data_IF_421108163325
#
_entry.id   IF_421108163325
#
_cell.length_a   1.000
_cell.length_b   1.000
_cell.length_c   1.000
_cell.angle_alpha   90.00
_cell.angle_beta   90.00
_cell.angle_gamma   90.00
#
_symmetry.space_group_name_H-M   'P 1'
#
loop_
_entity.id
_entity.type
_entity.pdbx_description
1 polymer ?
#
# COMPACT_ATOMS: atom_id res chain seq x y z
N UNK A 1 26.73 4.23 -6.44
CA UNK A 1 26.21 3.98 -7.75
C UNK A 1 25.19 4.45 -8.62
N UNK A 2 25.40 4.32 -9.83
CA UNK A 2 24.14 4.82 -10.82
C UNK A 2 22.98 3.87 -10.72
N UNK A 3 22.32 3.85 -9.88
CA UNK A 3 20.78 3.19 -10.05
C UNK A 3 19.91 3.58 -11.18
N UNK A 4 19.82 4.82 -11.48
CA UNK A 4 19.39 5.26 -13.11
C UNK A 4 19.86 4.77 -14.02
N UNK A 5 20.63 3.46 -14.31
CA UNK A 5 20.49 2.56 -14.84
C UNK A 5 19.26 1.83 -15.93
N UNK A 6 19.35 1.24 -14.35
CA UNK A 6 18.13 0.29 -14.23
C UNK A 6 16.56 1.46 -14.54
N UNK A 7 16.13 0.92 -15.73
CA UNK A 7 14.28 1.16 -16.34
C UNK A 7 13.47 0.51 -15.41
N UNK A 8 12.56 1.10 -14.90
CA UNK A 8 11.15 0.93 -13.85
C UNK A 8 10.59 -0.15 -14.70
N UNK A 9 9.72 0.58 -16.48
CA UNK A 9 9.04 0.18 -16.80
C UNK A 9 10.21 -0.08 -18.34
N UNK A 10 9.88 -1.60 -19.26
CA UNK A 10 10.02 -1.38 -20.41
C UNK A 10 9.04 -0.85 -21.54
N UNK A 11 9.22 0.40 -21.74
CA UNK A 11 8.44 0.89 -22.56
C UNK A 11 7.93 0.44 -23.63
N UNK A 12 8.66 -0.19 -24.48
CA UNK A 12 8.35 -1.17 -25.21
C UNK A 12 7.31 -2.32 -25.34
N UNK A 13 7.06 -2.42 -24.16
CA UNK A 13 5.98 -3.48 -23.69
C UNK A 13 4.56 -2.98 -23.47
N UNK A 14 3.37 -3.25 -24.00
CA UNK A 14 2.26 -2.36 -23.77
C UNK A 14 1.46 -3.49 -22.97
N UNK A 15 1.83 -3.82 -21.76
CA UNK A 15 1.09 -4.88 -20.89
C UNK A 15 1.27 -3.87 -19.27
N UNK A 16 1.57 -2.68 -19.39
CA UNK A 16 1.47 -2.42 -18.39
C UNK A 16 -0.29 -1.00 -18.05
N UNK A 17 -1.11 -1.07 -17.44
CA UNK A 17 -2.48 -0.76 -17.23
C UNK A 17 -2.57 0.14 -16.16
N UNK A 18 -2.95 1.59 -16.39
CA UNK A 18 -3.22 2.08 -14.96
C UNK A 18 -4.53 2.45 -14.22
N UNK A 19 -4.91 1.44 -13.20
CA UNK A 19 -6.40 1.75 -12.78
C UNK A 19 -6.30 1.78 -11.39
N UNK A 20 -7.77 2.28 -11.04
CA UNK A 20 -7.96 3.02 -9.85
C UNK A 20 -8.04 1.88 -8.78
N UNK A 21 -7.58 1.93 -7.79
CA UNK A 21 -7.59 0.91 -6.69
C UNK A 21 -8.80 0.08 -6.70
N UNK A 22 -8.50 -1.21 -6.76
CA UNK A 22 -9.80 -2.32 -7.10
C UNK A 22 -10.59 -2.06 -5.81
N UNK A 23 -10.07 -1.42 -4.71
CA UNK A 23 -11.43 -1.12 -3.44
C UNK A 23 -12.67 -0.28 -4.70
N UNK A 24 -12.43 0.53 -5.44
CA UNK A 24 -13.82 1.26 -6.16
C UNK A 24 -14.17 0.24 -7.14
N UNK A 25 -13.75 -0.57 -7.05
CA UNK A 25 -14.34 -1.53 -8.34
C UNK A 25 -15.77 -2.25 -7.54
N UNK A 26 -15.76 -2.56 -6.44
CA UNK A 26 -16.34 -2.85 -5.34
C UNK A 26 -17.49 -1.95 -4.52
N UNK A 27 -17.08 -0.91 -4.94
CA UNK A 27 -18.14 0.39 -4.36
C UNK A 27 -19.04 0.57 -5.17
N UNK A 28 -20.35 1.17 -4.48
CA UNK A 28 -21.15 1.65 -5.32
C UNK A 28 -21.28 3.11 -4.73
N UNK A 29 -21.63 3.74 -5.69
CA UNK A 29 -21.16 5.06 -6.09
C UNK A 29 -21.15 6.19 -4.67
N UNK A 30 -21.46 7.72 -4.54
CA UNK A 30 -21.45 8.36 -3.41
C UNK A 30 -22.89 8.31 -2.92
N UNK A 31 -23.69 8.36 -4.23
CA UNK A 31 -25.35 8.43 -4.00
C UNK A 31 -25.82 8.02 -2.83
N UNK A 32 -25.47 6.54 -2.49
CA UNK A 32 -25.67 5.89 -1.41
C UNK A 32 -25.55 5.97 -0.22
N UNK A 33 -24.79 6.88 0.16
CA UNK A 33 -23.59 7.65 1.65
C UNK A 33 -24.58 8.56 1.94
N UNK A 34 -25.75 8.83 1.95
CA UNK A 34 -26.76 9.64 2.42
C UNK A 34 -27.43 10.11 3.23
N UNK A 35 -26.77 8.43 3.94
CA UNK A 35 -27.11 8.46 5.82
C UNK A 35 -25.67 8.27 6.42
N UNK A 36 -24.76 8.22 5.91
CA UNK A 36 -23.39 8.49 6.69
C UNK A 36 -23.11 9.50 7.63
N UNK A 37 -22.62 9.57 9.21
CA UNK A 37 -22.82 10.05 10.26
C UNK A 37 -21.12 10.06 10.94
N UNK A 38 -20.50 9.14 10.66
CA UNK A 38 -19.10 9.08 11.35
C UNK A 38 -18.18 10.41 10.53
N UNK A 39 -16.95 10.49 11.55
CA UNK A 39 -16.33 11.36 11.15
C UNK A 39 -14.67 10.74 12.22
N UNK A 40 -13.84 10.32 11.03
CA UNK A 40 -12.95 9.42 11.50
C UNK A 40 -11.29 10.22 11.26
N UNK A 41 -10.99 10.47 12.79
CA UNK A 41 -9.23 11.27 12.67
C UNK A 41 -8.35 10.05 12.85
N UNK A 42 -8.03 9.94 11.77
CA UNK A 42 -6.37 8.80 12.03
C UNK A 42 -4.99 9.61 12.62
N UNK A 43 -4.80 8.96 13.39
CA UNK A 43 -3.37 9.41 14.22
C UNK A 43 -2.44 8.56 13.23
N UNK A 44 -1.15 9.20 13.96
CA UNK A 44 0.10 8.66 13.46
C UNK A 44 0.91 7.98 14.05
N UNK A 45 1.89 6.87 14.13
CA UNK A 45 2.86 6.81 14.63
C UNK A 45 4.18 7.55 15.22
N UNK A 46 3.80 8.34 16.76
CA UNK A 46 4.23 9.70 17.34
C UNK A 46 5.97 9.29 17.33
N UNK A 47 6.35 7.90 17.90
CA UNK A 47 7.76 6.65 17.87
C UNK A 47 7.84 6.70 17.04
N UNK A 48 7.46 6.85 16.02
CA UNK A 48 8.64 6.63 14.46
C UNK A 48 8.50 7.89 13.73
N UNK A 49 7.86 8.70 14.20
CA UNK A 49 7.82 10.22 13.50
C UNK A 49 9.66 10.76 13.25
N UNK A 50 10.18 10.46 12.19
CA UNK A 50 11.79 10.95 12.30
C UNK A 50 11.95 12.41 12.42
N UNK A 51 12.60 12.90 13.42
CA UNK A 51 13.40 14.33 13.45
C UNK A 51 11.95 15.67 13.85
N UNK A 52 10.98 14.73 14.28
CA UNK A 52 9.65 15.57 14.93
C UNK A 52 9.58 15.53 16.37
N UNK A 53 9.32 17.38 16.30
CA UNK A 53 9.22 17.63 17.99
C UNK A 53 7.91 17.26 18.11
N UNK A 54 7.87 15.99 19.31
CA UNK A 54 6.71 15.58 19.38
C UNK A 54 5.59 16.45 20.26
N UNK A 55 6.24 17.26 21.42
CA UNK A 55 5.28 18.35 22.29
C UNK A 55 4.66 19.46 21.09
N UNK A 56 5.18 19.93 19.63
CA UNK A 56 4.58 20.54 18.79
C UNK A 56 3.88 19.69 18.11
N UNK A 57 4.39 18.66 17.51
CA UNK A 57 3.18 17.69 16.92
C UNK A 57 1.71 17.38 17.69
N UNK A 58 1.91 17.20 18.75
CA UNK A 58 1.24 16.41 19.40
C UNK A 58 0.03 18.31 20.05
N UNK A 59 0.42 19.61 19.85
CA UNK A 59 -0.10 20.55 19.86
C UNK A 59 -0.90 21.27 18.60
N UNK A 60 -0.60 20.82 17.57
CA UNK A 60 -0.70 20.86 16.19
C UNK A 60 -1.97 20.29 15.88
N UNK A 61 -1.78 19.17 16.23
CA UNK A 61 -2.95 17.62 15.95
C UNK A 61 -4.10 18.00 16.84
N UNK A 62 -3.79 18.79 18.04
CA UNK A 62 -4.68 19.34 18.90
C UNK A 62 -5.69 20.42 18.67
N UNK A 63 -5.22 21.23 17.63
CA UNK A 63 -5.51 22.19 16.52
C UNK A 63 -6.28 21.76 15.50
N UNK A 64 -5.83 20.25 15.11
CA UNK A 64 -6.91 20.00 13.86
C UNK A 64 -7.97 19.49 14.29
N UNK A 65 -7.88 18.58 16.01
CA UNK A 65 -8.80 18.15 15.93
C UNK A 65 -10.10 18.97 16.75
N UNK A 66 -9.63 20.32 17.10
CA UNK A 66 -10.66 21.27 17.18
C UNK A 66 -11.49 21.83 15.89
N UNK A 67 -10.60 21.90 14.70
CA UNK A 67 -11.07 22.34 13.80
C UNK A 67 -12.24 21.49 13.14
N UNK A 68 -11.99 19.99 13.62
CA UNK A 68 -12.75 18.39 13.01
C UNK A 68 -13.85 19.07 13.80
N UNK A 69 -14.10 19.34 15.25
CA UNK A 69 -14.74 19.62 16.15
C UNK A 69 -15.88 20.40 15.50
N UNK A 70 -15.33 21.99 15.18
CA UNK A 70 -16.24 22.82 14.40
C UNK A 70 -16.80 22.57 13.67
N UNK A 71 -16.16 22.15 12.68
CA UNK A 71 -16.68 22.02 10.74
C UNK A 71 -17.79 20.93 10.82
N UNK A 72 -17.49 19.77 11.74
CA UNK A 72 -17.81 18.32 11.66
C UNK A 72 -19.47 18.44 12.80
N UNK A 73 -19.45 19.73 13.29
CA UNK A 73 -20.93 19.20 14.38
C UNK A 73 -22.04 18.89 14.12
N UNK A 74 -22.90 18.22 14.45
CA UNK A 74 -23.76 17.13 14.41
C UNK A 74 -23.31 15.68 13.94
N UNK A 75 -21.86 15.65 13.74
CA UNK A 75 -21.57 14.36 13.34
C UNK A 75 -21.16 13.19 14.40
N UNK A 76 -20.83 11.89 14.20
CA UNK A 76 -20.20 11.46 15.16
C UNK A 76 -18.76 11.39 15.00
N UNK A 77 -18.03 11.88 15.82
CA UNK A 77 -16.65 12.16 15.80
C UNK A 77 -15.56 10.75 16.32
N UNK A 78 -14.73 10.31 15.75
CA UNK A 78 -13.62 8.88 16.29
C UNK A 78 -12.56 9.23 16.07
N UNK A 79 -11.59 8.75 17.08
CA UNK A 79 -10.06 8.85 16.72
C UNK A 79 -9.81 7.51 16.79
N UNK A 80 -9.00 7.20 15.53
CA UNK A 80 -8.38 5.74 15.36
C UNK A 80 -6.60 6.23 15.41
N UNK A 81 -6.41 5.61 16.63
CA UNK A 81 -4.64 5.42 16.57
C UNK A 81 -3.76 4.85 15.37
N UNK A 82 -2.98 5.30 15.52
CA UNK A 82 -1.95 4.19 14.66
C UNK A 82 -1.88 2.38 15.28
N UNK A 83 -2.11 1.43 14.57
CA UNK A 83 -1.69 0.26 15.28
C UNK A 83 -0.28 -0.33 16.28
N UNK A 84 0.44 0.66 15.81
CA UNK A 84 1.80 0.29 16.25
C UNK A 84 2.01 1.11 17.73
N UNK A 85 0.57 2.15 17.97
CA UNK A 85 0.89 3.30 18.69
C UNK A 85 0.31 3.18 19.99
N UNK A 86 0.79 3.17 21.37
CA UNK A 86 0.52 2.98 22.83
C UNK A 86 -0.05 4.06 23.37
N UNK A 87 0.37 4.98 22.90
CA UNK A 87 0.47 6.72 24.33
C UNK A 87 0.08 7.77 23.45
N UNK A 88 -0.13 7.91 22.09
CA UNK A 88 -0.10 9.07 21.62
C UNK A 88 -1.79 9.71 21.98
N UNK A 89 -2.80 8.74 21.95
CA UNK A 89 -3.88 9.49 22.80
C UNK A 89 -3.96 9.79 24.04
N UNK A 90 -2.62 10.00 24.90
CA UNK A 90 -2.62 10.37 26.04
C UNK A 90 -2.78 11.96 26.13
N UNK A 91 -1.40 12.12 24.99
CA UNK A 91 -1.15 13.66 24.92
C UNK A 91 -1.90 14.32 23.63
N UNK A 92 -3.23 13.71 23.90
CA UNK A 92 -4.22 14.86 22.55
C UNK A 92 -5.50 14.98 23.31
N UNK A 93 -6.53 16.42 23.68
CA UNK A 93 -7.62 16.34 23.89
C UNK A 93 -8.45 15.91 22.54
N UNK A 94 -8.75 14.54 23.12
CA UNK A 94 -9.71 13.71 22.54
C UNK A 94 -11.51 13.97 22.95
N UNK A 95 -11.37 15.39 23.76
CA UNK A 95 -12.93 15.67 23.90
C UNK A 95 -13.88 15.44 22.97
N UNK A 96 -15.27 14.88 22.69
CA UNK A 96 -16.49 14.56 21.99
C UNK A 96 -15.90 13.47 20.86
N UNK A 97 -14.51 13.09 21.08
CA UNK A 97 -13.96 11.70 20.22
C UNK A 97 -14.26 10.94 20.90
N UNK A 98 -15.04 9.73 20.06
CA UNK A 98 -14.81 8.13 20.61
C UNK A 98 -13.14 7.20 20.14
N UNK A 99 -12.78 6.85 20.97
CA UNK A 99 -11.45 5.96 20.56
C UNK A 99 -11.71 4.54 19.85
N UNK A 100 -11.37 4.16 19.07
CA UNK A 100 -11.40 3.27 18.24
C UNK A 100 -10.04 2.33 18.67
N UNK A 101 -10.77 1.06 19.29
CA UNK A 101 -9.56 0.09 19.51
C UNK A 101 -9.51 -0.96 18.78
N UNK A 102 -10.17 -0.48 18.04
CA UNK A 102 -9.93 -1.95 16.88
C UNK A 102 -8.37 -1.49 16.31
N UNK A 103 -7.56 -2.48 15.88
CA UNK A 103 -6.49 -2.76 15.92
C UNK A 103 -6.04 -3.09 14.28
N UNK A 104 -7.02 -3.16 13.63
CA UNK A 104 -7.05 -3.27 12.17
C UNK A 104 -6.00 -1.81 11.19
N UNK A 105 -5.64 -2.29 10.37
CA UNK A 105 -4.74 -1.01 10.06
C UNK A 105 -5.79 -0.08 9.04
N UNK A 106 -5.31 1.45 8.54
CA UNK A 106 -6.75 1.68 8.09
C UNK A 106 -7.19 1.17 6.83
N UNK A 107 -6.85 0.55 5.88
CA UNK A 107 -7.24 -0.06 4.76
C UNK A 107 -8.42 -1.18 4.69
N UNK A 108 -8.14 -2.22 5.72
CA UNK A 108 -9.30 -3.11 6.51
C UNK A 108 -10.05 -2.17 7.06
N UNK A 109 -9.89 -1.30 7.94
CA UNK A 109 -11.16 -0.71 8.51
C UNK A 109 -11.88 0.02 7.51
N UNK A 110 -11.18 0.89 7.15
CA UNK A 110 -11.78 1.70 5.53
C UNK A 110 -13.36 0.52 4.94
N UNK A 111 -12.34 -0.70 4.36
CA UNK A 111 -12.99 -1.75 3.85
C UNK A 111 -14.10 -1.99 4.96
N UNK A 112 -14.31 -2.18 5.96
CA UNK A 112 -15.52 -3.05 6.73
C UNK A 112 -16.38 -1.93 7.16
N UNK A 113 -15.62 -0.41 7.41
CA UNK A 113 -16.68 0.65 7.89
C UNK A 113 -17.18 1.94 6.87
N UNK A 114 -16.99 1.59 5.74
CA UNK A 114 -17.22 2.74 4.63
C UNK A 114 -18.34 3.19 4.28
N UNK A 115 -19.27 2.38 4.56
CA UNK A 115 -20.35 2.72 4.62
C UNK A 115 -21.10 3.66 5.44
N UNK A 116 -20.82 3.70 6.96
CA UNK A 116 -21.01 4.59 8.07
C UNK A 116 -20.27 5.87 7.93
N UNK A 117 -18.95 6.36 7.18
CA UNK A 117 -17.96 7.07 7.42
C UNK A 117 -18.47 8.17 6.16
N UNK A 118 -18.47 9.47 6.90
CA UNK A 118 -18.84 10.51 5.78
C UNK A 118 -17.71 11.30 5.62
N UNK A 119 -17.05 11.69 6.55
CA UNK A 119 -15.15 12.17 6.71
C UNK A 119 -14.39 11.86 7.00
N UNK A 120 -13.02 11.73 6.77
CA UNK A 120 -11.74 11.22 7.24
C UNK A 120 -10.91 12.52 6.95
N UNK A 121 -9.95 12.81 7.96
CA UNK A 121 -9.03 13.59 8.57
C UNK A 121 -7.61 12.50 8.98
N UNK A 122 -6.50 13.41 8.98
CA UNK A 122 -5.51 13.46 9.46
C UNK A 122 -4.67 14.01 9.06
N UNK A 123 -3.42 14.06 9.98
CA UNK A 123 -2.11 15.20 10.09
C UNK A 123 -1.14 14.87 8.71
N UNK A 124 -0.92 13.20 8.28
CA UNK A 124 0.04 13.36 6.92
C UNK A 124 -0.06 11.65 6.83
N UNK A 125 -1.04 10.89 6.86
CA UNK A 125 -1.36 9.52 7.48
C UNK A 125 -2.23 9.31 5.94
N UNK A 126 -1.25 8.22 5.26
CA UNK A 126 -1.44 7.33 4.18
C UNK A 126 -3.27 7.08 3.96
N UNK A 127 -3.65 6.97 5.52
CA UNK A 127 -5.10 6.01 6.07
C UNK A 127 -6.14 7.56 5.29
N UNK A 128 -5.86 8.96 4.85
CA UNK A 128 -6.69 9.84 4.40
C UNK A 128 -6.82 9.48 2.57
N UNK A 129 -5.15 9.02 2.30
CA UNK A 129 -5.62 8.46 0.84
C UNK A 129 -6.05 7.18 0.41
N UNK A 130 -6.01 6.23 1.30
CA UNK A 130 -6.61 5.36 1.40
C UNK A 130 -7.93 5.59 1.39
N UNK A 131 -8.47 6.44 2.26
CA UNK A 131 -10.43 6.95 2.01
C UNK A 131 -10.66 7.22 1.02
N UNK A 132 -10.06 8.58 0.57
CA UNK A 132 -10.17 8.85 -1.07
C UNK A 132 -10.25 7.57 -1.71
N UNK A 133 -9.57 6.42 -2.04
CA UNK A 133 -9.61 5.82 -2.60
C UNK A 133 -11.05 4.98 -2.92
N UNK A 134 -11.16 4.98 -1.55
CA UNK A 134 -12.45 4.31 -1.11
C UNK A 134 -13.83 5.02 -1.68
N UNK A 135 -13.62 6.37 -1.85
CA UNK A 135 -14.65 7.26 -2.59
C UNK A 135 -15.48 7.91 -1.24
N UNK A 136 -14.92 8.85 -0.25
CA UNK A 136 -15.28 8.65 1.02
C UNK A 136 -13.97 10.25 0.76
N UNK A 137 -14.72 11.57 1.56
CA UNK A 137 -14.62 12.51 1.55
C UNK A 137 -13.18 12.79 2.80
N UNK A 138 -11.87 13.35 2.14
CA UNK A 138 -10.73 12.43 3.06
C UNK A 138 -9.68 13.87 2.90
N UNK A 139 -9.37 14.60 4.04
CA UNK A 139 -8.52 15.09 4.18
C UNK A 139 -7.16 15.22 4.96
N UNK A 140 -5.66 16.31 4.60
CA UNK A 140 -4.75 16.19 4.97
C UNK A 140 -4.42 17.25 5.56
N UNK A 141 -3.48 17.11 6.96
CA UNK A 141 -3.19 18.64 7.24
C UNK A 141 -1.65 19.13 7.48
N UNK A 142 -1.21 18.33 6.54
CA UNK A 142 -0.20 17.74 6.18
C UNK A 142 0.90 19.29 6.31
N UNK A 143 0.90 20.29 5.61
CA UNK A 143 1.05 21.66 5.88
C UNK A 143 1.24 22.35 6.95
N UNK A 144 0.28 22.07 7.74
CA UNK A 144 0.39 22.74 9.08
C UNK A 144 1.18 22.44 9.78
N UNK A 145 1.55 21.07 9.45
CA UNK A 145 2.84 20.33 9.98
C UNK A 145 4.64 20.32 10.04
N UNK A 146 4.42 21.25 8.67
CA UNK A 146 5.69 21.71 8.35
C UNK A 146 6.87 22.25 8.96
N UNK A 147 6.40 22.70 10.45
CA UNK A 147 7.37 23.70 11.93
C UNK A 147 7.88 22.71 11.96
N UNK A 148 7.45 21.66 12.30
CA UNK A 148 7.79 20.11 13.19
C UNK A 148 8.33 19.09 12.33
N UNK A 149 7.68 19.14 10.98
CA UNK A 149 8.51 17.97 10.19
C UNK A 149 9.45 18.35 9.41
N UNK A 150 10.04 19.85 9.15
CA UNK A 150 11.10 20.35 8.36
C UNK A 150 10.17 20.25 6.26
N UNK A 151 11.13 21.28 5.71
CA UNK A 151 10.61 21.01 4.57
C UNK A 151 10.87 19.90 4.15
N UNK A 152 11.93 19.43 4.18
CA UNK A 152 12.20 18.02 3.22
C UNK A 152 10.99 16.76 3.26
N UNK A 153 11.18 16.46 4.64
CA UNK A 153 9.85 15.57 5.08
C UNK A 153 8.39 15.89 4.19
N UNK A 154 7.88 17.67 4.47
CA UNK A 154 6.55 17.93 4.03
C UNK A 154 6.14 17.77 2.39
N UNK A 155 7.87 17.78 1.73
CA UNK A 155 7.30 18.08 0.20
C UNK A 155 7.75 16.85 -0.17
N UNK A 156 8.09 15.34 0.29
CA UNK A 156 8.36 14.42 0.46
C UNK A 156 7.24 13.37 0.16
N UNK A 157 6.39 14.14 1.56
CA UNK A 157 4.75 13.79 1.51
C UNK A 157 3.93 14.54 0.40
N UNK A 158 4.18 15.33 0.11
CA UNK A 158 2.98 16.29 -0.75
C UNK A 158 3.25 16.26 -2.49
N UNK A 159 4.53 15.81 -2.36
CA UNK A 159 5.61 15.71 -3.96
C UNK A 159 5.50 14.31 -4.68
N UNK A 160 5.46 13.46 -3.58
CA UNK A 160 5.47 12.05 -3.86
C UNK A 160 5.07 11.08 -3.25
N UNK A 161 4.28 10.93 -2.03
CA UNK A 161 3.85 10.76 -1.62
C UNK A 161 1.98 10.75 -1.82
N UNK A 162 1.72 11.76 -1.94
CA UNK A 162 0.43 12.16 -1.97
C UNK A 162 0.30 13.28 -3.40
N UNK A 163 1.43 12.48 -4.50
CA UNK A 163 1.55 13.49 -5.50
C UNK A 163 0.21 13.24 -6.88
N UNK A 164 -0.60 12.29 -6.32
CA UNK A 164 -1.91 12.15 -7.58
C UNK A 164 -3.41 13.13 -6.89
N UNK A 165 -3.38 13.42 -5.59
CA UNK A 165 -4.51 13.82 -5.09
C UNK A 165 -4.63 15.08 -4.99
N UNK A 166 -5.92 15.58 -5.32
CA UNK A 166 -5.95 16.94 -5.52
C UNK A 166 -5.87 18.08 -4.82
N UNK A 167 -5.74 19.16 -5.28
CA UNK A 167 -5.77 20.46 -3.77
C UNK A 167 -6.92 20.40 -2.81
N UNK A 168 -8.51 19.86 -3.31
CA UNK A 168 -8.92 19.61 -2.41
C UNK A 168 -8.93 18.56 -1.13
N UNK A 169 -7.92 18.18 -1.29
CA UNK A 169 -7.47 16.69 0.04
C UNK A 169 -6.27 17.50 0.85
N UNK A 170 -6.02 18.51 0.56
CA UNK A 170 -4.84 19.23 1.31
C UNK A 170 -6.07 20.61 2.04
N UNK A 171 -5.74 20.65 3.90
CA UNK A 171 -6.27 21.72 4.21
C UNK A 171 -4.68 22.63 4.97
N UNK A 172 -4.19 23.32 4.18
CA UNK A 172 -3.27 24.42 4.39
C UNK A 172 -3.55 25.25 5.32
N UNK A 173 -4.27 25.62 5.73
CA UNK A 173 -5.01 26.57 7.22
C UNK A 173 -5.94 26.10 7.98
N UNK A 174 -5.87 26.62 8.89
CA UNK A 174 -7.41 25.87 10.06
C UNK A 174 -7.94 27.61 9.73
N UNK A 175 -8.01 27.99 9.22
CA UNK A 175 -9.14 29.08 8.51
C UNK A 175 -9.77 28.65 6.80
N UNK A 176 -9.54 27.71 6.17
CA UNK A 176 -9.17 26.74 5.30
C UNK A 176 -10.93 25.69 5.67
N UNK A 177 -12.19 26.33 4.62
CA UNK A 177 -13.01 25.44 4.94
C UNK A 177 -13.21 24.44 3.74
N UNK A 178 -13.13 23.08 4.28
CA UNK A 178 -12.91 22.17 3.66
C UNK A 178 -14.30 21.76 2.78
N UNK A 179 -14.44 21.61 1.48
CA UNK A 179 -15.20 20.89 0.76
C UNK A 179 -15.55 19.36 0.33
N UNK A 180 -16.48 19.40 0.69
CA UNK A 180 -16.62 17.56 -0.02
C UNK A 180 -15.35 17.47 -1.53
N UNK A 181 -14.75 16.77 -0.99
CA UNK A 181 -14.02 16.11 -1.96
C UNK A 181 -13.83 15.02 -2.83
N UNK A 182 -14.94 14.16 -2.28
CA UNK A 182 -15.70 12.70 -2.13
C UNK A 182 -16.05 12.67 -3.70
N UNK A 183 -14.89 11.91 -4.61
CA UNK A 183 -15.27 11.51 -6.01
C UNK A 183 -16.61 10.54 -6.14
N UNK A 184 -17.55 11.53 -6.27
CA UNK A 184 -19.00 10.68 -7.10
C UNK A 184 -17.87 10.47 -8.71
N UNK A 185 -16.97 9.01 -8.21
CA UNK A 185 -17.06 8.17 -9.29
C UNK A 185 -17.74 7.52 -10.24
N UNK A 186 -18.11 7.74 -11.34
CA UNK A 186 -18.56 6.92 -11.98
C UNK A 186 -17.56 6.07 -11.91
N UNK A 187 -18.44 4.77 -11.18
CA UNK A 187 -18.03 3.25 -10.65
C UNK A 187 -16.85 3.23 -11.44
N UNK A 188 -15.46 2.86 -10.86
CA UNK A 188 -14.56 2.48 -12.23
C UNK A 188 -14.76 1.36 -12.48
N UNK A 189 -15.11 1.04 -13.56
CA UNK A 189 -15.51 -0.12 -13.88
C UNK A 189 -14.27 -1.45 -13.83
N UNK A 190 -14.50 -2.54 -13.85
CA UNK A 190 -13.98 -3.37 -13.72
C UNK A 190 -12.96 -3.37 -15.05
N UNK A 191 -11.82 -3.21 -15.30
CA UNK A 191 -11.20 -3.07 -16.55
C UNK A 191 -10.99 -4.55 -17.36
N UNK A 192 -11.88 -4.47 -18.36
CA UNK A 192 -12.29 -5.10 -19.91
C UNK A 192 -11.00 -6.03 -20.00
N UNK A 193 -9.77 -6.16 -19.58
CA UNK A 193 -8.71 -6.60 -18.99
C UNK A 193 -8.30 -8.08 -18.23
N UNK A 194 -9.30 -7.33 -17.12
CA UNK A 194 -9.47 -8.04 -15.65
C UNK A 194 -10.44 -8.93 -15.90
N UNK A 195 -11.39 -9.40 -17.49
CA UNK A 195 -12.22 -10.19 -17.25
C UNK A 195 -11.53 -10.83 -18.13
N UNK A 196 -10.71 -10.54 -19.24
CA UNK A 196 -9.76 -11.47 -20.28
C UNK A 196 -8.98 -11.94 -19.75
N UNK A 197 -8.68 -11.77 -18.57
CA UNK A 197 -7.61 -12.06 -17.67
C UNK A 197 -8.30 -13.43 -16.71
N UNK A 198 -9.64 -13.22 -16.42
CA UNK A 198 -10.18 -14.58 -15.84
C UNK A 198 -11.06 -15.25 -17.00
N UNK A 199 -11.19 -15.20 -17.64
CA UNK A 199 -11.67 -15.69 -19.24
C UNK A 199 -10.80 -17.05 -19.49
N UNK A 200 -9.26 -17.03 -19.11
CA UNK A 200 -8.46 -18.00 -19.11
C UNK A 200 -8.41 -19.21 -18.04
N UNK A 201 -9.75 -19.26 -17.54
CA UNK A 201 -10.31 -20.18 -16.32
C UNK A 201 -9.17 -21.05 -15.92
N UNK A 202 -8.85 -20.33 -15.04
CA UNK A 202 -7.58 -20.47 -13.89
C UNK A 202 -7.75 -21.83 -13.17
N UNK A 203 -7.68 -22.89 -12.88
CA UNK A 203 -8.08 -23.97 -11.26
C UNK A 203 -7.64 -23.06 -10.43
N UNK A 204 -6.57 -22.37 -9.78
CA UNK A 204 -6.71 -21.92 -8.91
C UNK A 204 -5.99 -20.15 -9.22
N UNK A 205 -6.56 -19.03 -8.51
CA UNK A 205 -5.67 -17.48 -8.36
C UNK A 205 -4.95 -17.70 -7.32
N UNK A 206 -3.76 -17.47 -7.32
CA UNK A 206 -2.66 -17.58 -6.34
C UNK A 206 -2.36 -16.00 -5.85
N UNK A 207 -2.95 -15.84 -4.68
CA UNK A 207 -2.51 -14.01 -4.49
C UNK A 207 -1.04 -14.00 -3.29
N UNK A 208 -0.27 -13.59 -4.17
CA UNK A 208 1.18 -13.76 -3.21
C UNK A 208 1.32 -12.50 -2.09
N UNK A 209 1.05 -12.45 -0.73
CA UNK A 209 0.97 -11.19 -0.14
C UNK A 209 2.17 -10.88 0.73
N UNK A 210 3.03 -9.90 1.02
CA UNK A 210 3.95 -9.78 1.62
C UNK A 210 3.72 -8.48 2.73
N UNK A 211 2.93 -7.35 2.18
CA UNK A 211 2.94 -6.17 2.80
C UNK A 211 0.93 -6.25 2.94
N UNK A 212 0.89 -5.92 4.09
CA UNK A 212 -0.60 -5.81 4.70
C UNK A 212 -1.19 -4.77 4.24
N UNK A 213 -0.85 -3.63 3.48
CA UNK A 213 -1.18 -2.54 3.11
C UNK A 213 -2.15 -2.94 2.04
N UNK A 214 -2.25 -3.67 1.25
CA UNK A 214 -2.71 -4.32 -0.06
C UNK A 214 -3.98 -5.85 0.67
N UNK A 215 -3.99 -5.54 2.15
CA UNK A 215 -5.38 -6.64 2.42
C UNK A 215 -6.34 -6.72 2.18
N UNK A 216 -6.55 -4.98 2.15
CA UNK A 216 -8.29 -4.65 1.91
C UNK A 216 -7.93 -5.01 -0.23
N UNK A 217 -7.38 -5.05 -0.82
CA UNK A 217 -7.57 -4.73 -2.22
C UNK A 217 -6.91 -6.29 -2.69
N UNK A 218 -6.46 -7.43 -2.16
CA UNK A 218 -6.66 -8.49 -1.75
C UNK A 218 -8.29 -9.19 -1.97
N UNK A 219 -8.78 -8.59 -0.36
CA UNK A 219 -10.25 -8.81 -0.44
C UNK A 219 -10.95 -8.30 -1.54
N UNK A 220 -11.12 -7.20 -1.79
CA UNK A 220 -11.37 -6.47 -3.04
C UNK A 220 -11.76 -7.07 -4.19
N UNK A 221 -10.22 -7.98 -4.47
CA UNK A 221 -9.96 -8.71 -6.15
C UNK A 221 -10.71 -9.95 -5.50
N UNK A 222 -10.92 -10.64 -4.51
CA UNK A 222 -11.46 -12.23 -3.81
C UNK A 222 -12.84 -11.66 -4.32
N UNK A 223 -13.48 -10.88 -3.62
CA UNK A 223 -14.92 -11.18 -3.65
C UNK A 223 -15.52 -10.49 -5.25
N UNK A 224 -14.60 -9.78 -5.78
CA UNK A 224 -15.06 -9.16 -7.45
C UNK A 224 -14.84 -10.33 -7.99
N UNK A 225 -13.76 -11.62 -8.13
CA UNK A 225 -14.02 -12.74 -8.91
C UNK A 225 -14.68 -13.64 -8.38
N UNK A 226 -15.27 -14.16 -6.81
CA UNK A 226 -16.31 -14.52 -6.52
C UNK A 226 -17.64 -14.27 -7.21
N UNK A 227 -17.89 -12.86 -7.32
CA UNK A 227 -19.06 -12.11 -8.11
C UNK A 227 -19.05 -12.68 -9.08
N UNK A 228 -18.44 -12.93 -10.44
CA UNK A 228 -18.15 -13.55 -11.80
C UNK A 228 -18.04 -14.87 -11.63
N UNK A 229 -17.66 -15.98 -10.53
CA UNK A 229 -17.30 -16.87 -10.51
C UNK A 229 -17.32 -17.54 -9.14
N UNK A 230 -18.10 -17.40 -8.59
CA UNK A 230 -18.22 -18.06 -6.90
C UNK A 230 -17.58 -19.17 -6.84
N UNK A 231 -17.41 -20.16 -7.64
CA UNK A 231 -16.59 -21.89 -7.55
C UNK A 231 -15.52 -21.34 -7.48
N UNK A 232 -14.86 -20.27 -7.79
CA UNK A 232 -13.13 -20.04 -8.34
C UNK A 232 -12.35 -20.27 -7.16
N UNK A 233 -11.64 -20.88 -7.33
CA UNK A 233 -10.43 -21.15 -6.23
C UNK A 233 -9.62 -20.42 -5.63
N UNK A 234 -9.61 -19.51 -4.55
CA UNK A 234 -8.70 -18.65 -4.88
C UNK A 234 -7.70 -19.02 -3.35
N UNK A 235 -6.36 -19.18 -3.40
CA UNK A 235 -5.05 -19.81 -2.58
C UNK A 235 -4.52 -18.18 -1.91
N UNK A 236 -4.22 -18.05 -0.52
CA UNK A 236 -3.56 -16.56 -0.64
C UNK A 236 -2.13 -17.54 0.04
N UNK A 237 -1.22 -16.56 -0.20
CA UNK A 237 0.34 -16.97 0.56
C UNK A 237 0.90 -15.72 1.26
N UNK A 238 0.74 -16.05 2.13
CA UNK A 238 1.08 -15.04 3.85
C UNK A 238 2.79 -15.03 3.65
N UNK A 239 3.67 -14.21 3.33
CA UNK A 239 4.80 -13.86 3.54
C UNK A 239 5.14 -13.09 5.04
N UNK A 240 4.70 -13.87 5.66
CA UNK A 240 4.77 -13.30 7.97
C UNK A 240 6.00 -13.01 7.72
N UNK A 241 5.54 -11.43 8.65
CA UNK A 241 6.67 -10.86 9.50
C UNK A 241 5.42 -10.28 10.83
N UNK A 242 6.49 -9.33 11.04
CA UNK A 242 5.88 -8.42 12.60
C UNK A 242 4.74 -7.56 12.27
N UNK A 243 4.70 -7.47 10.98
CA UNK A 243 3.19 -6.24 10.71
C UNK A 243 1.78 -7.21 11.13
N UNK A 244 1.84 -8.13 10.89
CA UNK A 244 0.61 -9.20 10.54
C UNK A 244 -0.06 -9.37 11.91
N UNK A 245 1.02 -8.89 12.82
CA UNK A 245 0.12 -8.93 14.08
C UNK A 245 -0.72 -7.93 14.62
N UNK A 246 -0.75 -6.90 13.38
CA UNK A 246 -1.14 -5.53 13.51
C UNK A 246 -2.67 -5.93 12.99
N UNK A 247 -3.05 -6.28 12.21
CA UNK A 247 -4.40 -7.10 11.53
C UNK A 247 -5.32 -7.75 11.91
N UNK A 248 -6.38 -8.04 11.89
CA UNK A 248 -7.60 -9.14 11.79
C UNK A 248 -7.17 -9.97 10.58
N UNK A 249 -5.84 -11.00 10.45
CA UNK A 249 -5.71 -11.87 9.43
C UNK A 249 -6.81 -12.85 9.43
N UNK A 250 -7.80 -13.44 10.14
CA UNK A 250 -9.00 -14.06 10.02
C UNK A 250 -10.01 -13.73 9.06
N UNK A 251 -9.87 -12.25 9.19
CA UNK A 251 -11.06 -11.36 8.41
C UNK A 251 -10.49 -11.86 7.01
N UNK A 252 -9.30 -11.28 6.71
CA UNK A 252 -8.15 -11.67 5.42
C UNK A 252 -8.53 -13.31 5.11
N UNK A 253 -8.10 -14.12 6.05
CA UNK A 253 -8.09 -15.50 5.46
C UNK A 253 -9.31 -15.83 5.04
N UNK A 254 -10.23 -15.67 5.34
CA UNK A 254 -11.88 -16.03 6.03
C UNK A 254 -12.73 -16.29 3.93
N UNK A 255 -11.89 -15.10 2.73
CA UNK A 255 -11.62 -14.80 1.81
C UNK A 255 -10.90 -15.67 0.84
N UNK A 256 -10.53 -17.00 1.15
CA UNK A 256 -9.82 -18.19 0.72
C UNK A 256 -10.04 -19.01 0.85
N UNK A 257 -9.79 -19.74 -0.17
CA UNK A 257 -10.19 -21.65 0.13
C UNK A 257 -8.52 -22.23 0.63
N UNK A 258 -7.66 -21.26 0.46
CA UNK A 258 -6.34 -22.11 0.90
C UNK A 258 -5.58 -21.07 1.23
N UNK A 259 -4.60 -21.21 2.79
CA UNK A 259 -3.57 -20.37 2.97
C UNK A 259 -2.61 -21.15 3.29
N UNK A 260 -1.38 -20.58 2.77
CA UNK A 260 0.20 -21.11 2.84
C UNK A 260 0.41 -19.85 3.79
N UNK A 261 1.40 -19.78 4.90
CA UNK A 261 1.60 -18.87 5.70
C UNK A 261 3.68 -19.30 5.71
N UNK A 262 4.15 -18.56 5.41
CA UNK A 262 5.75 -18.75 4.77
C UNK A 262 6.56 -17.63 5.34
N UNK A 263 7.23 -17.91 6.23
CA UNK A 263 8.29 -17.07 6.78
C UNK A 263 9.13 -16.15 5.93
N UNK A 264 9.01 -14.82 6.18
CA UNK A 264 9.93 -13.68 5.75
C UNK A 264 11.06 -13.94 6.53
N UNK A 265 12.01 -13.54 5.42
CA UNK A 265 13.84 -13.63 5.57
C UNK A 265 14.48 -12.52 4.35
N UNK A 266 15.28 -11.87 5.24
CA UNK A 266 15.21 -10.72 5.14
C UNK A 266 17.26 -11.23 4.14
N UNK A 267 17.89 -10.05 3.38
CA UNK A 267 19.01 -10.32 3.48
C UNK A 267 19.89 -10.22 3.97
N UNK A 268 20.67 -11.31 4.25
CA UNK A 268 21.72 -11.74 5.48
C UNK A 268 22.75 -12.86 4.72
N UNK A 269 23.83 -12.55 5.31
CA UNK A 269 25.38 -13.25 5.39
C UNK A 269 25.30 -14.66 6.37
N UNK A 270 24.62 -14.35 7.56
CA UNK A 270 24.55 -15.38 9.07
C UNK A 270 24.53 -17.13 8.01
N UNK A 271 25.16 -17.56 8.12
CA UNK A 271 25.21 -19.25 7.75
C UNK A 271 23.46 -19.55 7.77
N UNK A 272 23.33 -19.64 9.02
CA UNK A 272 21.44 -20.20 9.53
C UNK A 272 20.69 -19.22 8.66
N UNK A 273 20.37 -18.40 8.63
CA UNK A 273 19.66 -17.36 7.72
C UNK A 273 19.74 -17.63 6.38
N UNK A 274 21.29 -17.67 5.70
CA UNK A 274 21.08 -18.51 4.69
C UNK A 274 20.50 -19.75 4.34
N UNK A 275 21.34 -20.70 5.01
CA UNK A 275 20.24 -21.81 4.99
C UNK A 275 18.84 -21.97 5.29
N UNK A 276 18.34 -21.22 5.76
CA UNK A 276 16.95 -21.03 5.90
C UNK A 276 15.86 -20.48 4.98
N UNK A 277 16.73 -19.03 4.09
CA UNK A 277 16.72 -18.65 2.95
C UNK A 277 16.51 -19.61 1.78
N UNK A 278 17.35 -20.49 1.59
CA UNK A 278 17.50 -21.51 0.55
C UNK A 278 16.45 -22.66 0.91
N UNK A 279 16.52 -23.19 2.13
CA UNK A 279 14.92 -23.93 2.25
C UNK A 279 13.98 -23.26 1.88
N UNK A 280 13.66 -22.17 2.38
CA UNK A 280 12.51 -21.55 2.00
C UNK A 280 12.15 -21.39 0.69
N UNK A 281 13.27 -21.44 -0.50
CA UNK A 281 12.93 -20.81 -1.73
C UNK A 281 12.80 -22.56 -2.56
N UNK A 282 13.33 -23.35 -1.56
CA UNK A 282 13.35 -24.91 -2.05
C UNK A 282 11.84 -24.96 -2.11
N UNK A 283 11.25 -24.98 -0.75
CA UNK A 283 10.29 -25.37 -0.27
C UNK A 283 8.89 -24.55 -1.20
N UNK A 284 9.16 -23.20 -1.43
CA UNK A 284 7.85 -22.37 -2.41
C UNK A 284 8.35 -23.59 -3.93
N UNK A 285 9.55 -24.00 -4.43
CA UNK A 285 9.97 -24.63 -5.52
C UNK A 285 8.88 -25.62 -6.15
N UNK A 286 8.13 -26.61 -4.82
CA UNK A 286 7.61 -27.81 -4.25
C UNK A 286 6.09 -27.31 -4.28
N UNK A 287 5.80 -26.28 -4.38
CA UNK A 287 4.30 -25.63 -4.25
C UNK A 287 3.87 -26.67 -5.48
N UNK A 288 2.53 -27.22 -5.65
CA UNK A 288 2.29 -27.34 -6.81
C UNK A 288 1.05 -26.87 -7.24
N UNK A 289 1.66 -26.14 -8.65
CA UNK A 289 0.80 -24.90 -9.30
C UNK A 289 0.28 -25.87 -10.54
N UNK A 290 -0.88 -25.65 -11.04
CA UNK A 290 -1.22 -25.93 -12.30
C UNK A 290 -0.93 -25.49 -13.82
N UNK A 291 -0.72 -25.61 -14.46
CA UNK A 291 -0.26 -24.61 -15.88
C UNK A 291 -1.29 -23.25 -16.63
N UNK A 292 -2.30 -23.83 -15.85
CA UNK A 292 -3.66 -22.94 -16.49
C UNK A 292 -3.78 -21.64 -14.93
N UNK A 293 -3.31 -22.11 -13.88
CA UNK A 293 -3.41 -21.02 -12.80
C UNK A 293 -2.87 -19.83 -12.75
N UNK A 294 -3.42 -18.64 -12.31
CA UNK A 294 -2.78 -17.07 -12.25
C UNK A 294 -1.89 -16.86 -10.80
N UNK A 295 -1.28 -16.08 -11.17
CA UNK A 295 -0.26 -15.40 -9.91
C UNK A 295 -0.47 -14.12 -9.58
N UNK A 296 -1.10 -13.64 -8.65
CA UNK A 296 -1.08 -12.03 -8.25
C UNK A 296 -0.35 -11.84 -7.16
N UNK A 297 0.63 -11.00 -7.51
CA UNK A 297 1.99 -10.39 -6.53
C UNK A 297 1.62 -9.08 -6.16
N UNK A 298 1.98 -8.56 -4.67
CA UNK A 298 1.54 -7.58 -4.38
C UNK A 298 2.77 -6.37 -4.20
N UNK A 299 3.89 -7.13 -4.00
CA UNK A 299 5.06 -6.30 -3.42
C UNK A 299 6.34 -6.26 -4.60
N UNK A 300 6.48 -7.16 -5.58
CA UNK A 300 7.36 -7.04 -6.76
C UNK A 300 8.82 -7.22 -6.18
N UNK A 301 8.87 -7.70 -4.83
CA UNK A 301 10.43 -8.31 -4.88
C UNK A 301 11.11 -8.96 -3.56
N UNK A 302 9.74 -9.07 -2.64
CA UNK A 302 10.45 -9.68 -1.49
C UNK A 302 10.66 -11.23 -2.02
N UNK A 303 11.57 -12.24 -1.17
CA UNK A 303 11.77 -13.65 -1.64
C UNK A 303 10.76 -14.29 -1.67
N UNK A 304 9.74 -14.47 -1.09
CA UNK A 304 8.71 -15.77 -1.19
C UNK A 304 7.96 -15.59 -2.83
N UNK A 305 7.68 -14.14 -3.41
CA UNK A 305 7.02 -13.66 -4.34
C UNK A 305 7.73 -13.88 -5.28
N UNK A 306 9.07 -13.37 -5.28
CA UNK A 306 10.33 -13.49 -6.45
C UNK A 306 10.53 -14.92 -6.56
N UNK A 307 10.36 -15.99 -5.98
CA UNK A 307 10.60 -17.56 -5.50
C UNK A 307 9.61 -17.81 -6.51
N UNK A 308 7.97 -17.33 -5.93
CA UNK A 308 6.97 -17.86 -6.73
C UNK A 308 7.30 -17.47 -8.46
N UNK A 309 7.39 -16.39 -8.43
CA UNK A 309 7.31 -15.79 -9.90
C UNK A 309 8.06 -16.68 -10.89
N UNK A 310 9.50 -16.80 -10.00
CA UNK A 310 10.30 -17.51 -10.89
C UNK A 310 10.47 -18.93 -11.18
N UNK A 311 9.74 -20.25 -10.10
CA UNK A 311 9.74 -21.10 -10.31
C UNK A 311 8.38 -21.43 -11.25
N UNK A 312 7.14 -20.95 -10.96
CA UNK A 312 6.25 -20.76 -11.87
C UNK A 312 6.17 -19.83 -13.05
N UNK A 313 7.08 -19.73 -13.65
CA UNK A 313 7.06 -18.59 -14.62
C UNK A 313 6.15 -19.08 -16.15
N UNK A 314 6.04 -20.10 -15.74
CA UNK A 314 4.98 -20.56 -17.04
C UNK A 314 3.87 -20.02 -16.73
N UNK A 315 2.90 -20.00 -15.49
CA UNK A 315 1.99 -19.40 -14.91
C UNK A 315 1.73 -18.33 -15.71
N UNK A 316 0.41 -17.65 -15.72
CA UNK A 316 0.15 -16.31 -16.25
C UNK A 316 0.13 -15.25 -14.98
N UNK A 317 1.09 -14.33 -15.03
CA UNK A 317 1.23 -13.65 -13.46
C UNK A 317 1.14 -12.24 -13.72
N UNK A 318 -0.04 -11.37 -12.66
CA UNK A 318 -0.49 -10.52 -12.78
C UNK A 318 0.34 -9.33 -11.52
N UNK A 319 0.87 -8.44 -11.81
CA UNK A 319 1.36 -7.84 -10.73
C UNK A 319 0.19 -6.27 -10.66
N UNK A 320 -0.10 -6.19 -8.97
CA UNK A 320 -0.74 -5.12 -8.38
C UNK A 320 0.30 -4.14 -8.04
N UNK A 321 0.67 -3.19 -8.30
CA UNK A 321 1.55 -2.46 -8.04
C UNK A 321 1.23 -0.82 -7.78
N UNK A 322 1.64 -0.26 -6.59
CA UNK A 322 0.68 1.07 -6.44
C UNK A 322 1.98 2.40 -7.65
N UNK A 323 0.95 3.16 -8.02
CA UNK A 323 1.81 4.31 -8.71
C UNK A 323 3.08 4.77 -8.01
N UNK A 324 2.79 5.08 -6.36
CA UNK A 324 3.83 5.35 -5.54
C UNK A 324 4.56 4.62 -5.87
N UNK A 325 4.40 3.54 -5.48
CA UNK A 325 5.63 2.67 -5.11
C UNK A 325 6.44 2.43 -6.36
N UNK A 326 6.05 2.32 -7.92
CA UNK A 326 6.45 2.41 -8.93
C UNK A 326 7.74 3.66 -9.02
N UNK A 327 7.27 5.13 -8.89
CA UNK A 327 7.50 6.53 -8.53
C UNK A 327 9.19 6.16 -7.50
N UNK A 328 8.47 5.74 -6.20
CA UNK A 328 9.62 6.07 -5.46
C UNK A 328 10.93 5.00 -5.26
N UNK A 329 10.20 3.77 -6.23
CA UNK A 329 11.62 2.44 -6.09
C UNK A 329 11.98 2.60 -7.48
N UNK A 330 11.54 2.87 -8.20
CA UNK A 330 11.48 2.05 -10.02
C UNK A 330 12.55 3.75 -11.03
N UNK A 331 11.07 4.61 -10.85
CA UNK A 331 11.33 6.16 -11.07
C UNK A 331 12.70 7.07 -10.39
N UNK A 332 13.35 6.59 -9.87
CA UNK A 332 14.24 7.67 -8.87
C UNK A 332 14.79 9.01 -9.66
N UNK A 333 15.18 8.61 -11.06
CA UNK A 333 15.37 9.52 -11.46
C UNK A 333 14.31 10.75 -11.79
N UNK A 334 13.15 10.64 -11.84
CA UNK A 334 12.04 11.99 -11.56
C UNK A 334 12.10 12.75 -10.51
N UNK A 335 12.36 12.50 -9.36
CA UNK A 335 12.85 13.02 -8.36
C UNK A 335 14.10 13.41 -7.71
N UNK A 336 14.33 14.79 -7.79
CA UNK A 336 15.34 15.72 -7.10
C UNK A 336 15.92 14.72 -5.77
N UNK A 337 15.33 14.85 -5.02
CA UNK A 337 15.46 14.29 -3.65
C UNK A 337 16.39 12.76 -3.96
N UNK A 338 16.23 11.89 -4.51
CA UNK A 338 16.93 10.73 -4.95
C UNK A 338 17.95 11.13 -5.90
N UNK A 339 18.15 12.31 -6.35
CA UNK A 339 19.58 12.52 -6.85
C UNK A 339 20.61 13.28 -6.16
N UNK A 340 20.45 13.44 -4.73
CA UNK A 340 21.46 13.82 -3.93
C UNK A 340 21.98 13.07 -3.01
N UNK A 341 21.05 11.95 -3.24
CA UNK A 341 21.52 10.90 -2.09
C UNK A 341 22.47 9.96 -2.53
N UNK A 342 23.60 9.41 -1.80
CA UNK A 342 24.63 8.12 -2.63
C UNK A 342 23.35 6.78 -1.86
N UNK A 343 23.36 6.02 -2.49
CA UNK A 343 22.73 4.47 -2.93
C UNK A 343 24.01 3.78 -2.31
N UNK A 344 24.14 2.47 -1.28
CA UNK A 344 24.87 1.78 -1.20
C UNK A 344 24.71 0.73 -1.35
N UNK A 345 25.31 -0.63 -1.75
CA UNK A 345 24.91 -2.05 -1.37
C UNK A 345 25.68 -2.64 0.12
N UNK A 346 24.95 -3.49 0.50
CA UNK A 346 25.56 -4.32 1.61
C UNK A 346 25.97 -5.62 1.28
N UNK A 347 27.25 -5.93 1.61
CA UNK A 347 27.62 -7.31 1.33
C UNK A 347 27.01 -8.27 1.31
N UNK A 348 25.65 -8.61 1.99
CA UNK A 348 24.89 -9.59 2.18
C UNK A 348 23.91 -9.24 0.81
N UNK A 349 23.41 -7.88 0.05
CA UNK A 349 22.57 -7.68 -0.99
C UNK A 349 23.17 -8.07 -2.32
N UNK A 350 24.93 -7.77 -2.00
CA UNK A 350 25.10 -8.05 -3.08
C UNK A 350 25.73 -9.81 -3.89
N UNK A 351 25.91 -9.97 -2.24
CA UNK A 351 25.86 -11.95 -2.26
C UNK A 351 24.34 -12.47 -3.03
N UNK A 352 23.44 -11.99 -2.31
CA UNK A 352 22.52 -12.38 -2.82
C UNK A 352 22.32 -12.28 -4.53
N UNK A 353 22.13 -11.36 -4.94
CA UNK A 353 22.09 -10.26 -6.06
C UNK A 353 23.24 -11.03 -7.03
N UNK A 354 24.37 -11.52 -6.56
CA UNK A 354 25.22 -12.07 -7.87
C UNK A 354 25.48 -13.48 -7.81
N UNK A 355 25.12 -14.18 -6.53
CA UNK A 355 25.42 -15.47 -6.33
C UNK A 355 23.63 -16.37 -6.01
N UNK A 356 23.35 -15.81 -4.90
CA UNK A 356 22.76 -16.45 -4.23
C UNK A 356 21.17 -16.79 -5.29
N UNK A 357 20.84 -15.49 -5.54
CA UNK A 357 19.50 -15.29 -6.90
C UNK A 357 20.04 -16.37 -7.75
N UNK A 358 20.85 -16.53 -8.77
CA UNK A 358 21.43 -16.91 -9.44
C UNK A 358 21.29 -18.48 -9.07
N UNK A 359 21.58 -18.81 -8.37
CA UNK A 359 22.02 -20.15 -7.81
C UNK A 359 20.99 -21.24 -7.53
N UNK A 360 19.68 -20.05 -7.08
CA UNK A 360 18.59 -20.45 -6.88
C UNK A 360 17.56 -20.75 -8.01
N UNK A 361 18.38 -19.68 -9.56
CA UNK A 361 17.09 -19.55 -10.39
C UNK A 361 16.24 -18.18 -10.16
N UNK A 362 16.75 -17.57 -9.58
CA UNK A 362 15.65 -16.40 -8.81
C UNK A 362 16.05 -15.22 -9.96
N UNK A 363 14.82 -14.02 -9.76
CA UNK A 363 14.89 -12.72 -10.48
C UNK A 363 15.73 -12.03 -9.71
N UNK A 364 16.73 -11.63 -10.16
CA UNK A 364 17.82 -10.61 -9.36
C UNK A 364 17.17 -9.79 -8.84
N UNK A 365 17.41 -9.40 -7.55
CA UNK A 365 16.95 -7.70 -6.97
C UNK A 365 18.00 -6.75 -6.77
N UNK A 366 17.35 -5.56 -6.45
CA UNK A 366 18.59 -4.36 -5.90
C UNK A 366 17.65 -4.58 -4.67
N UNK A 367 18.63 -3.91 -3.61
CA UNK A 367 18.35 -4.10 -2.14
C UNK A 367 19.82 -3.14 -1.77
N UNK A 368 19.03 -1.90 -1.68
CA UNK A 368 20.30 -0.68 -1.80
C UNK A 368 19.82 0.29 -0.69
N UNK A 369 20.79 0.71 0.17
CA UNK A 369 20.69 1.81 1.34
C UNK A 369 21.35 3.12 1.02
N UNK A 370 20.31 4.31 1.45
CA UNK A 370 20.97 5.23 1.78
C UNK A 370 21.57 5.57 2.89
N UNK A 371 22.77 6.07 3.42
CA UNK A 371 23.65 5.64 4.17
C UNK A 371 23.55 7.41 4.72
N UNK A 372 23.24 8.42 4.28
CA UNK A 372 23.25 9.52 4.92
C UNK A 372 22.28 9.89 5.88
N UNK A 373 21.28 9.44 6.05
CA UNK A 373 20.21 9.42 6.55
C UNK A 373 19.09 8.26 6.85
N UNK A 374 19.67 6.85 6.54
CA UNK A 374 19.05 5.97 7.18
C UNK A 374 17.58 6.33 6.91
N UNK A 375 16.82 6.79 6.13
CA UNK A 375 15.42 7.26 5.72
C UNK A 375 14.89 6.37 4.91
N UNK A 376 15.91 5.98 3.97
CA UNK A 376 15.10 4.98 2.69
C UNK A 376 15.96 3.83 2.35
N UNK A 377 15.57 2.70 2.22
CA UNK A 377 15.91 1.40 1.23
C UNK A 377 15.29 1.42 0.12
N UNK A 378 16.01 1.45 -0.58
CA UNK A 378 15.26 1.00 -2.33
C UNK A 378 15.37 -0.55 -2.59
N UNK A 379 14.44 -1.02 -2.63
CA UNK A 379 13.84 -2.79 -3.02
C UNK A 379 13.39 -3.05 -3.72
N UNK A 380 13.72 -3.20 -5.20
CA UNK A 380 13.02 -4.21 -6.74
C UNK A 380 13.64 -4.78 -6.92
N UNK A 381 12.98 -5.20 -8.33
CA UNK A 381 13.48 -5.95 -9.39
C UNK A 381 14.74 -5.39 -9.93
N UNK A 382 15.66 -5.76 -10.41
CA UNK A 382 16.99 -5.25 -11.97
C UNK A 382 16.13 -5.21 -12.86
N UNK A 383 15.41 -6.05 -13.41
CA UNK A 383 14.74 -5.55 -14.46
C UNK A 383 13.37 -5.32 -14.33
N UNK A 384 13.27 -4.62 -15.94
CA UNK A 384 11.71 -3.65 -15.57
C UNK A 384 10.28 -4.62 -14.81
N UNK A 385 9.64 -4.05 -14.46
CA UNK A 385 8.30 -4.89 -13.54
C UNK A 385 7.65 -5.02 -14.80
N UNK A 386 7.35 -5.11 -15.92
CA UNK A 386 6.17 -5.09 -16.75
C UNK A 386 7.20 -6.51 -18.11
N UNK A 387 8.33 -6.27 -17.63
CA UNK A 387 9.41 -7.74 -18.30
C UNK A 387 9.15 -9.37 -17.37
N UNK A 388 8.97 -8.65 -16.13
CA UNK A 388 8.73 -10.31 -14.78
C UNK A 388 6.93 -10.64 -15.66
N UNK A 389 6.22 -9.57 -15.48
CA UNK A 389 4.66 -10.38 -15.19
C UNK A 389 4.53 -10.27 -16.63
N UNK A 390 3.42 -10.67 -16.84
CA UNK A 390 2.63 -10.83 -17.89
C UNK A 390 1.79 -9.76 -18.02
N UNK A 391 1.19 -9.54 -16.73
CA UNK A 391 0.10 -8.09 -16.88
C UNK A 391 0.59 -7.35 -15.66
N UNK A 392 0.83 -5.94 -15.53
CA UNK A 392 0.92 -5.07 -14.48
C UNK A 392 -0.11 -4.17 -14.65
N UNK A 393 -1.15 -3.96 -13.39
CA UNK A 393 -2.02 -3.42 -12.96
C UNK A 393 -0.87 -2.28 -12.07
N UNK A 394 -1.31 -0.68 -12.54
CA UNK A 394 -0.64 0.14 -11.68
C UNK A 394 -2.24 0.58 -11.31
N UNK A 395 -1.85 0.90 -9.71
CA UNK A 395 -2.73 1.40 -8.95
C UNK A 395 -2.46 2.80 -8.78
N UNK A 396 -3.53 3.38 -9.37
CA UNK A 396 -3.46 5.08 -9.21
C UNK A 396 -4.59 5.31 -8.46
N UNK A 397 -4.55 6.42 -6.96
CA UNK A 397 -5.36 7.35 -6.71
C UNK A 397 -6.68 7.95 -8.14
N UNK A 398 -7.64 7.61 -7.43
CA UNK A 398 -8.45 8.12 -8.99
C UNK A 398 -8.56 9.59 -8.81
N UNK A 399 -8.39 9.68 -10.50
CA UNK A 399 -8.12 11.06 -10.83
C UNK A 399 -9.73 11.89 -10.33
N UNK A 400 -9.96 12.69 -9.91
CA UNK A 400 -10.78 13.72 -9.83
C UNK A 400 -11.07 13.73 -11.08
N UNK A 401 -12.47 13.32 -11.52
CA UNK A 401 -13.06 13.93 -12.52
C UNK A 401 -13.58 15.23 -11.84
N UNK A 402 -13.48 16.14 -12.96
CA UNK A 402 -13.73 18.14 -12.69
C UNK A 402 -15.26 17.78 -12.16
N UNK A 403 -15.38 17.83 -11.18
CA UNK A 403 -16.76 18.04 -10.42
C UNK A 403 -17.32 19.39 -11.45
N UNK A 404 -18.51 18.93 -12.34
CA UNK A 404 -19.23 20.01 -12.70
C UNK A 404 -20.22 20.85 -12.06
#
# INVERSE_FOLDING_TARGET
>A
MNITKYKGLNTERHNVEHVDFPYTWECEGAEMRGGAQKVIFFGNDFRNLPYADLAEYARLTNLCLQYVREHCGGLSLYYKPHPSETDEPTMLNLTGFKLIQERNNAEIFLYQHRHEIKYVFSASSWASAAAFSFGISSYTFLEIFRSCMGDISTDFYRKLYFYELPESFFIDSLEHVFIENACIQTLAQVPESFHRILERKPKTIWFIMSDISFSATAVALAAQIKKENPSQRLALVISKHLRWNLIDVDFLTSHFNEVITLPRFFYSLRPLRLFRTIALALQIRKIKTDPSDIIFGFSGFELVENAFISYHSRNYCVSFLNSRDLAIYYETDRYPFFSEHTFHWSKASLFHNKILEPILGLNRTLFVENTEQNILILVRYQKPVNEIYNHVYLLTMPATPKCK
#
